data_IF_842211177788
#
_entry.id   IF_842211177788
#
_cell.length_a   1.000
_cell.length_b   1.000
_cell.length_c   1.000
_cell.angle_alpha   90.00
_cell.angle_beta   90.00
_cell.angle_gamma   90.00
#
_symmetry.space_group_name_H-M   'P 1'
#
loop_
_entity.id
_entity.type
_entity.pdbx_description
1 polymer ?
#
# COMPACT_ATOMS: atom_id res chain seq x y z
N UNK A 1 -25.86 46.09 14.28
CA UNK A 1 -26.34 45.91 15.60
C UNK A 1 -26.70 44.49 15.82
N UNK A 2 -25.89 43.62 15.60
CA UNK A 2 -26.01 42.43 17.32
C UNK A 2 -25.41 41.08 16.36
N UNK A 3 -23.93 41.26 17.33
CA UNK A 3 -23.28 40.50 17.65
C UNK A 3 -23.26 39.13 18.01
N UNK A 4 -23.28 37.70 17.53
CA UNK A 4 -23.26 36.66 18.32
C UNK A 4 -22.17 36.03 18.74
N UNK A 5 -21.56 36.03 19.75
CA UNK A 5 -20.54 35.32 20.14
C UNK A 5 -20.30 33.60 20.10
N UNK A 6 -19.89 33.12 18.85
CA UNK A 6 -20.08 31.41 19.39
C UNK A 6 -18.46 31.41 20.44
N UNK A 7 -19.06 30.68 21.43
CA UNK A 7 -18.18 30.36 22.29
C UNK A 7 -17.23 29.05 22.16
N UNK A 8 -16.05 29.23 22.37
CA UNK A 8 -15.04 28.01 22.13
C UNK A 8 -14.78 26.86 23.76
N UNK A 9 -15.78 25.62 23.09
CA UNK A 9 -15.83 24.91 24.44
C UNK A 9 -14.08 24.22 24.06
N UNK A 10 -13.41 24.41 25.26
CA UNK A 10 -12.53 23.65 25.66
C UNK A 10 -12.20 22.31 26.29
N UNK A 11 -11.74 20.98 25.63
CA UNK A 11 -11.93 19.46 25.40
C UNK A 11 -10.49 19.55 26.27
N UNK A 12 -10.21 19.49 27.92
CA UNK A 12 -9.23 18.96 28.66
C UNK A 12 -8.45 17.50 27.90
N UNK A 13 -7.13 17.39 27.63
CA UNK A 13 -6.17 16.29 27.85
C UNK A 13 -6.45 15.62 28.97
N UNK A 14 -6.48 14.64 28.96
CA UNK A 14 -6.02 13.06 29.64
C UNK A 14 -5.10 12.67 29.33
N UNK A 15 -3.73 12.43 30.39
CA UNK A 15 -2.77 11.87 29.97
C UNK A 15 -2.90 10.79 31.07
N UNK A 16 -2.68 9.84 30.44
CA UNK A 16 -2.40 8.17 31.09
C UNK A 16 -0.76 7.62 31.07
N UNK A 17 -0.53 7.98 32.54
CA UNK A 17 0.60 7.47 33.08
C UNK A 17 0.82 5.79 32.64
N UNK A 18 2.25 6.18 31.63
CA UNK A 18 3.00 4.87 31.44
C UNK A 18 3.80 4.13 33.09
N UNK A 19 3.58 2.96 33.01
CA UNK A 19 4.37 2.36 34.68
C UNK A 19 5.37 1.11 32.94
N UNK A 20 6.33 0.87 33.85
CA UNK A 20 6.79 0.17 33.31
C UNK A 20 7.10 -1.31 34.36
N UNK A 21 7.14 -2.37 33.90
CA UNK A 21 6.68 -3.86 34.32
C UNK A 21 8.39 -4.13 34.30
N UNK A 22 8.73 -4.41 35.28
CA UNK A 22 9.96 -5.13 35.62
C UNK A 22 10.30 -6.44 35.31
N UNK A 23 11.04 -7.17 34.35
CA UNK A 23 11.84 -7.97 33.71
C UNK A 23 12.28 -9.11 35.18
N UNK A 24 11.19 -10.12 35.19
CA UNK A 24 11.86 -10.97 36.05
C UNK A 24 12.81 -12.19 35.84
N UNK A 25 13.83 -12.62 35.71
CA UNK A 25 14.70 -13.50 35.07
C UNK A 25 13.91 -14.86 36.15
N UNK A 26 13.35 -16.23 35.36
CA UNK A 26 13.85 -17.11 36.14
C UNK A 26 14.61 -18.02 35.88
N UNK A 27 16.23 -18.60 36.84
CA UNK A 27 16.68 -19.86 36.06
C UNK A 27 15.75 -21.00 36.71
N UNK A 28 15.85 -21.84 36.41
CA UNK A 28 15.54 -23.36 37.00
C UNK A 28 16.00 -24.65 35.95
N UNK A 29 17.61 -24.62 36.72
CA UNK A 29 17.93 -26.04 36.47
C UNK A 29 16.94 -27.15 36.94
N UNK A 30 16.33 -28.38 36.23
CA UNK A 30 16.36 -29.79 36.74
C UNK A 30 16.46 -30.58 35.10
N UNK A 31 17.09 -31.74 35.77
CA UNK A 31 17.61 -33.26 35.38
C UNK A 31 16.84 -34.03 34.51
N UNK A 32 17.63 -34.31 33.51
CA UNK A 32 17.86 -35.66 32.63
C UNK A 32 17.28 -36.61 33.82
N UNK A 33 16.26 -37.23 33.32
CA UNK A 33 16.22 -38.89 33.24
C UNK A 33 15.65 -39.90 32.49
N UNK A 34 16.52 -40.97 31.95
CA UNK A 34 16.86 -41.37 30.84
C UNK A 34 15.79 -42.91 30.85
N UNK A 35 14.68 -42.99 30.13
CA UNK A 35 14.19 -44.24 30.57
C UNK A 35 13.13 -44.90 29.04
N UNK A 36 13.94 -45.67 28.39
CA UNK A 36 13.23 -46.36 27.30
C UNK A 36 11.79 -46.30 26.60
N UNK A 37 12.29 -46.95 25.53
CA UNK A 37 11.68 -47.20 24.03
C UNK A 37 10.12 -47.84 24.41
N UNK A 38 9.16 -47.57 23.55
CA UNK A 38 8.39 -48.37 22.82
C UNK A 38 8.01 -48.46 21.58
N UNK A 39 8.26 -48.36 20.41
CA UNK A 39 7.30 -48.56 19.48
C UNK A 39 5.85 -48.89 19.36
N UNK A 40 5.49 -47.62 18.18
CA UNK A 40 4.39 -48.35 17.34
C UNK A 40 3.60 -47.00 16.83
N UNK A 41 3.95 -46.41 15.21
CA UNK A 41 3.06 -46.84 14.82
C UNK A 41 1.94 -45.64 14.80
N UNK A 42 1.70 -44.76 13.07
CA UNK A 42 0.89 -44.04 13.04
C UNK A 42 1.18 -42.37 13.91
N UNK A 43 1.69 -41.96 12.91
CA UNK A 43 1.58 -40.62 12.68
C UNK A 43 0.02 -39.58 12.22
N UNK A 44 -0.88 -39.12 13.06
CA UNK A 44 -1.73 -38.14 12.41
C UNK A 44 -1.20 -37.00 12.01
N UNK A 45 -0.16 -37.27 10.97
CA UNK A 45 0.09 -35.59 10.13
C UNK A 45 -0.49 -35.22 9.20
N UNK A 46 -1.76 -35.77 8.76
CA UNK A 46 -2.22 -35.05 7.74
C UNK A 46 -3.57 -34.71 7.67
N UNK A 47 -3.60 -33.68 8.93
CA UNK A 47 -5.28 -32.97 8.69
C UNK A 47 -4.82 -31.60 9.30
N UNK A 48 -3.49 -31.16 9.16
CA UNK A 48 -3.35 -29.58 9.56
C UNK A 48 -2.44 -29.09 7.55
N UNK A 49 -3.94 -28.82 7.08
CA UNK A 49 -3.14 -28.63 5.98
C UNK A 49 -2.56 -26.98 6.19
N UNK A 50 -1.14 -26.73 6.07
CA UNK A 50 -1.02 -25.35 6.20
C UNK A 50 -1.11 -24.96 5.30
N UNK A 51 -1.78 -23.71 4.86
CA UNK A 51 -1.94 -23.05 3.89
C UNK A 51 -0.55 -22.60 3.06
N UNK A 52 0.02 -23.09 2.63
CA UNK A 52 1.26 -23.32 1.59
C UNK A 52 2.01 -22.08 1.95
N UNK A 53 3.20 -22.64 2.32
CA UNK A 53 4.65 -21.84 2.15
C UNK A 53 4.90 -21.61 1.01
N UNK A 54 5.18 -20.32 0.33
CA UNK A 54 5.41 -19.69 -0.96
C UNK A 54 4.30 -18.90 -1.51
N UNK A 55 3.72 -17.42 -0.38
CA UNK A 55 3.56 -16.54 -1.64
C UNK A 55 4.80 -16.32 -1.86
N UNK A 56 5.17 -15.61 -2.98
CA UNK A 56 6.50 -14.49 -2.79
C UNK A 56 5.77 -13.21 -1.67
N UNK A 57 7.09 -13.27 -1.20
CA UNK A 57 7.26 -12.29 -0.14
C UNK A 57 7.53 -10.91 -0.97
N UNK A 58 6.62 -10.00 -1.30
CA UNK A 58 6.91 -8.70 -2.00
C UNK A 58 7.48 -8.08 -1.28
N UNK A 59 8.62 -6.40 -1.28
CA UNK A 59 9.07 -5.99 -0.85
C UNK A 59 8.10 -4.56 -1.18
N UNK A 60 7.34 -4.84 -0.32
CA UNK A 60 5.38 -3.72 -0.31
C UNK A 60 6.07 -2.14 0.57
N UNK A 61 7.09 -2.22 1.34
CA UNK A 61 7.55 -1.07 2.29
C UNK A 61 7.93 0.13 2.15
N UNK A 62 8.62 -0.61 0.88
CA UNK A 62 9.22 0.44 -0.15
C UNK A 62 8.05 1.79 -0.50
N UNK A 63 6.95 1.42 -0.83
CA UNK A 63 6.24 2.42 -1.15
C UNK A 63 5.35 3.04 -0.54
N UNK A 64 4.69 2.24 0.98
CA UNK A 64 4.68 2.81 2.13
C UNK A 64 5.47 3.87 2.43
N UNK A 65 6.95 3.20 3.07
CA UNK A 65 7.79 4.70 3.27
C UNK A 65 7.77 6.13 2.16
N UNK A 66 7.89 5.87 0.81
CA UNK A 66 7.59 6.70 0.11
C UNK A 66 6.32 7.43 0.33
N UNK A 67 5.76 6.79 0.02
CA UNK A 67 3.93 7.20 0.57
C UNK A 67 3.74 7.98 1.74
N UNK A 68 4.53 7.51 3.02
CA UNK A 68 4.13 8.33 4.34
C UNK A 68 4.22 10.08 4.17
N UNK A 69 5.07 10.47 3.34
CA UNK A 69 5.77 11.84 3.47
C UNK A 69 4.62 12.71 1.66
N UNK A 70 4.95 11.49 0.95
CA UNK A 70 4.13 12.49 -0.49
C UNK A 70 2.56 12.12 -1.34
N UNK A 71 1.88 10.70 -0.24
CA UNK A 71 0.69 10.63 -0.83
C UNK A 71 -0.51 12.07 -0.49
N UNK A 72 -0.59 12.67 0.49
CA UNK A 72 -1.06 13.65 0.84
C UNK A 72 -1.06 14.85 0.03
N UNK A 73 -0.17 14.98 -0.67
CA UNK A 73 1.07 16.11 -1.61
C UNK A 73 0.20 15.33 -2.70
N UNK A 74 0.02 14.39 -3.16
CA UNK A 74 -0.22 13.75 -4.61
C UNK A 74 -1.66 13.33 -4.73
N UNK A 75 -2.75 13.72 -3.74
CA UNK A 75 -3.77 14.02 -4.02
C UNK A 75 -4.17 14.82 -4.00
N UNK A 76 -3.64 15.72 -3.19
CA UNK A 76 -4.18 17.55 -3.44
C UNK A 76 -3.99 17.93 -4.71
N UNK A 77 -2.79 17.95 -4.90
CA UNK A 77 -2.26 17.75 -6.82
C UNK A 77 -3.43 16.82 -7.61
N UNK A 78 -3.65 15.88 -8.03
CA UNK A 78 -4.77 15.53 -8.17
C UNK A 78 -6.07 15.68 -8.29
N UNK A 79 -6.77 16.38 -7.29
CA UNK A 79 -7.89 16.60 -6.88
C UNK A 79 -8.02 18.17 -7.62
N UNK A 80 -6.93 19.50 -7.60
CA UNK A 80 -6.64 20.22 -8.27
C UNK A 80 -5.96 20.19 -9.37
N UNK A 81 -6.13 19.05 -10.25
CA UNK A 81 -6.05 18.87 -11.65
C UNK A 81 -4.55 19.10 -12.12
N UNK A 82 -3.54 19.09 -11.24
CA UNK A 82 -2.09 19.59 -11.54
C UNK A 82 -1.24 18.77 -10.92
N UNK A 83 -0.51 18.00 -11.37
CA UNK A 83 0.61 17.39 -10.71
C UNK A 83 2.02 18.31 -10.85
N UNK A 84 2.09 18.85 -9.81
CA UNK A 84 3.59 19.43 -9.89
C UNK A 84 5.01 18.38 -9.34
N UNK A 85 4.48 17.73 -8.69
CA UNK A 85 5.81 17.04 -8.03
C UNK A 85 6.37 15.49 -8.73
N UNK A 86 7.20 15.39 -7.57
CA UNK A 86 7.61 13.89 -8.23
C UNK A 86 7.16 12.63 -7.49
N UNK A 87 6.12 12.21 -7.48
CA UNK A 87 5.54 10.84 -6.72
C UNK A 87 4.70 9.40 -7.86
N UNK A 88 4.96 10.08 -9.12
CA UNK A 88 4.24 9.12 -10.12
C UNK A 88 4.82 7.59 -10.06
N UNK A 89 5.97 7.45 -9.69
CA UNK A 89 6.85 5.88 -9.53
C UNK A 89 5.92 5.12 -8.50
N UNK A 90 5.75 5.39 -7.26
CA UNK A 90 5.06 4.99 -5.91
C UNK A 90 3.80 5.29 -5.96
N UNK A 91 2.99 6.46 -6.27
CA UNK A 91 1.44 6.53 -6.21
C UNK A 91 1.02 5.88 -7.37
N UNK A 92 1.14 5.34 -8.76
CA UNK A 92 1.29 4.84 -9.88
C UNK A 92 2.25 4.05 -10.50
N UNK A 93 2.67 2.70 -9.98
CA UNK A 93 3.67 2.19 -9.95
C UNK A 93 3.29 1.13 -11.19
N UNK A 94 4.57 1.13 -12.03
CA UNK A 94 4.41 0.47 -12.90
C UNK A 94 5.21 -0.88 -13.00
N UNK A 95 5.05 -1.59 -14.68
CA UNK A 95 5.99 -2.75 -14.16
C UNK A 95 7.62 -2.50 -14.13
N UNK A 96 8.25 -3.42 -13.65
CA UNK A 96 9.82 -3.12 -13.77
C UNK A 96 10.42 -3.79 -15.44
N UNK A 97 11.04 -2.90 -15.50
CA UNK A 97 11.76 -2.92 -16.86
C UNK A 97 11.09 -2.08 -17.99
N UNK A 98 9.91 -1.20 -17.76
CA UNK A 98 9.55 0.06 -18.45
C UNK A 98 10.74 1.31 -18.68
N UNK A 99 11.26 1.54 -17.11
CA UNK A 99 12.24 2.85 -17.52
C UNK A 99 13.36 2.51 -17.38
N UNK A 100 14.51 3.24 -17.08
CA UNK A 100 15.82 2.99 -17.26
C UNK A 100 16.37 3.97 -15.45
N UNK A 101 15.51 4.79 -15.08
CA UNK A 101 16.05 5.55 -14.26
C UNK A 101 16.21 4.62 -12.91
N UNK A 102 16.75 5.55 -11.86
CA UNK A 102 16.82 4.70 -10.48
C UNK A 102 15.37 4.21 -9.68
N UNK A 103 14.67 5.29 -9.93
CA UNK A 103 12.84 5.40 -9.49
C UNK A 103 12.24 4.17 -10.41
N UNK A 104 12.20 4.20 -11.35
CA UNK A 104 11.79 3.37 -12.28
C UNK A 104 11.92 1.69 -11.82
N UNK A 105 13.23 1.76 -11.39
CA UNK A 105 13.89 0.66 -11.35
C UNK A 105 13.53 0.15 -10.14
N UNK A 106 13.76 0.76 -9.15
CA UNK A 106 13.16 0.48 -7.76
C UNK A 106 11.76 0.45 -7.17
N UNK A 107 11.15 1.35 -7.32
CA UNK A 107 9.93 1.20 -7.97
C UNK A 107 9.01 0.38 -8.51
N UNK A 108 9.63 0.16 -9.89
CA UNK A 108 9.07 -1.23 -10.89
C UNK A 108 8.58 -2.39 -10.15
N UNK A 109 7.48 -2.34 -10.15
CA UNK A 109 6.24 -4.17 -9.44
C UNK A 109 7.22 -5.16 -10.52
N UNK A 110 7.28 -5.77 -9.99
CA UNK A 110 8.00 -7.16 -10.51
C UNK A 110 6.58 -8.32 -10.87
N UNK A 111 6.13 -8.06 -11.82
CA UNK A 111 4.84 -8.75 -12.58
C UNK A 111 3.52 -8.55 -12.08
N UNK A 112 2.94 -9.03 -12.30
CA UNK A 112 1.47 -9.38 -11.84
C UNK A 112 0.91 -9.79 -10.31
N UNK A 113 2.20 -10.40 -10.18
CA UNK A 113 2.13 -11.35 -8.23
C UNK A 113 2.36 -9.86 -7.69
N UNK A 114 3.45 -9.62 -8.21
CA UNK A 114 3.38 -8.20 -6.89
C UNK A 114 2.30 -6.49 -7.25
N UNK A 115 2.19 -6.52 -8.29
CA UNK A 115 0.85 -5.64 -8.49
C UNK A 115 -0.93 -6.09 -7.83
N UNK A 116 -0.61 -7.45 -8.32
CA UNK A 116 -1.73 -8.18 -7.29
C UNK A 116 -1.74 -8.05 -5.63
N UNK A 117 -0.76 -8.10 -5.08
CA UNK A 117 -0.29 -7.51 -3.26
C UNK A 117 0.04 -6.44 -3.35
N UNK A 118 0.15 -5.60 -4.47
CA UNK A 118 0.13 -3.69 -3.77
C UNK A 118 -1.72 -3.50 -3.86
N UNK A 119 -2.56 -3.54 -4.92
CA UNK A 119 -3.59 -3.34 -5.03
C UNK A 119 -4.65 -4.18 -3.92
N UNK A 120 -3.89 -5.93 -3.29
CA UNK A 120 -4.74 -5.89 -2.48
C UNK A 120 -4.46 -5.56 -0.52
N UNK A 121 -3.11 -5.08 -0.84
CA UNK A 121 -2.50 -4.31 0.57
C UNK A 121 -3.40 -3.31 1.23
N UNK A 122 -4.28 -3.24 2.15
CA UNK A 122 -5.31 -2.35 2.82
C UNK A 122 -4.84 -0.84 2.48
N UNK A 123 -4.03 -0.36 3.02
CA UNK A 123 -3.68 1.00 2.66
C UNK A 123 -2.99 1.34 1.35
N UNK A 124 -2.26 0.14 0.18
CA UNK A 124 -1.52 0.83 -1.18
C UNK A 124 -2.65 0.92 -2.00
N UNK A 125 -3.84 -0.36 -1.73
CA UNK A 125 -5.11 -0.89 -2.31
C UNK A 125 -5.94 0.69 -2.38
N UNK A 126 -6.40 1.04 -1.08
CA UNK A 126 -7.09 2.10 -1.10
C UNK A 126 -6.65 3.54 -1.35
N UNK A 127 -5.23 4.12 -1.41
CA UNK A 127 -4.38 5.25 -1.56
C UNK A 127 -4.57 5.32 -3.88
N UNK A 128 -4.67 4.03 -4.20
CA UNK A 128 -3.84 3.66 -5.22
C UNK A 128 -5.98 4.18 -6.02
N UNK A 129 -6.50 3.58 -5.43
CA UNK A 129 -8.09 3.51 -5.92
C UNK A 129 -8.94 5.16 -5.84
N UNK A 130 -7.69 5.47 -4.11
CA UNK A 130 -8.48 7.05 -3.88
C UNK A 130 -8.01 8.51 -4.77
N UNK A 131 -6.40 8.09 -5.43
CA UNK A 131 -6.19 8.39 -6.20
C UNK A 131 -6.87 8.71 -7.96
N UNK A 132 -7.20 7.00 -8.17
CA UNK A 132 -7.69 7.47 -9.55
C UNK A 132 -9.20 8.10 -9.31
N UNK A 133 -9.77 7.73 -8.36
CA UNK A 133 -10.79 8.63 -8.12
C UNK A 133 -10.91 9.83 -8.33
N UNK A 134 -9.68 10.30 -7.74
CA UNK A 134 -9.76 11.83 -7.66
C UNK A 134 -9.19 12.65 -9.60
N UNK A 135 -8.90 11.73 -10.11
CA UNK A 135 -8.14 11.73 -11.61
C UNK A 135 -9.59 11.92 -12.29
N UNK A 136 -10.42 11.27 -11.59
CA UNK A 136 -12.03 11.14 -12.68
C UNK A 136 -12.84 12.43 -12.27
N UNK A 137 -12.68 13.08 -11.32
CA UNK A 137 -13.25 14.50 -11.15
C UNK A 137 -12.75 15.02 -12.53
N UNK A 138 -11.94 15.01 -12.80
CA UNK A 138 -11.28 16.05 -14.27
C UNK A 138 -11.43 15.20 -15.74
N UNK A 139 -12.20 14.45 -15.71
CA UNK A 139 -12.45 13.64 -16.89
C UNK A 139 -12.64 14.14 -18.49
N UNK A 140 -13.40 15.57 -18.15
CA UNK A 140 -13.38 16.53 -19.39
C UNK A 140 -12.16 17.48 -19.61
N UNK A 141 -11.24 17.18 -19.21
CA UNK A 141 -9.55 17.82 -19.39
C UNK A 141 -9.16 16.76 -19.44
N UNK A 142 -7.79 17.33 -20.78
CA UNK A 142 -6.63 16.64 -21.04
C UNK A 142 -5.68 16.18 -20.58
N UNK A 143 -6.00 15.28 -20.20
CA UNK A 143 -4.74 14.38 -19.20
C UNK A 143 -3.09 14.86 -19.27
N UNK A 144 -2.56 14.79 -20.26
CA UNK A 144 -1.49 15.88 -20.43
C UNK A 144 -1.45 17.05 -19.52
N UNK A 145 -2.21 17.92 -19.63
CA UNK A 145 -2.70 19.31 -18.44
C UNK A 145 -2.17 18.69 -17.25
N UNK A 146 -3.34 17.36 -16.74
CA UNK A 146 -3.31 17.06 -15.54
C UNK A 146 -1.72 16.57 -15.17
N UNK A 147 -1.36 15.69 -15.50
CA UNK A 147 -0.13 15.23 -15.29
C UNK A 147 1.24 15.74 -15.74
N UNK A 148 1.06 17.00 -16.24
CA UNK A 148 2.22 17.89 -16.58
C UNK A 148 3.46 17.14 -17.37
N UNK A 149 3.46 16.15 -18.16
CA UNK A 149 4.11 15.61 -19.39
C UNK A 149 3.56 14.62 -20.14
N UNK A 150 3.86 14.05 -21.22
CA UNK A 150 3.75 12.92 -21.80
C UNK A 150 4.39 11.75 -21.19
N UNK A 151 5.40 12.00 -20.56
CA UNK A 151 5.91 10.57 -20.13
C UNK A 151 5.20 10.03 -18.50
N UNK A 152 4.59 11.29 -18.08
CA UNK A 152 3.98 10.54 -17.15
C UNK A 152 2.31 10.03 -16.97
N UNK A 153 1.85 10.58 -18.52
CA UNK A 153 1.10 10.10 -18.94
C UNK A 153 0.42 8.38 -19.45
N UNK A 154 1.74 8.77 -20.15
CA UNK A 154 2.22 7.03 -20.47
C UNK A 154 2.71 6.38 -19.00
N UNK A 155 3.24 6.54 -18.64
CA UNK A 155 3.53 5.65 -17.20
C UNK A 155 1.95 5.45 -16.48
N UNK A 156 1.22 6.73 -16.05
CA UNK A 156 -0.25 6.51 -15.53
C UNK A 156 -1.28 5.16 -16.59
N UNK A 157 -0.58 5.44 -17.80
CA UNK A 157 -1.49 4.34 -18.93
C UNK A 157 -1.07 3.11 -18.71
N UNK A 158 0.17 2.81 -18.79
CA UNK A 158 0.64 1.51 -18.05
C UNK A 158 0.24 0.91 -16.73
N UNK A 159 1.01 1.83 -15.86
CA UNK A 159 0.29 1.55 -14.63
C UNK A 159 -1.67 1.32 -14.37
N UNK A 160 -2.41 2.01 -14.81
CA UNK A 160 -3.67 1.70 -14.57
C UNK A 160 -3.89 0.12 -15.94
N UNK A 161 -3.13 -0.32 -16.83
CA UNK A 161 -3.23 -1.79 -17.72
C UNK A 161 -2.90 -2.74 -16.74
N UNK A 162 -1.75 -2.49 -16.09
CA UNK A 162 -1.30 -3.42 -15.47
C UNK A 162 -2.56 -3.67 -13.99
N UNK A 163 -2.88 -2.97 -12.90
CA UNK A 163 -3.73 -2.92 -12.29
C UNK A 163 -5.27 -3.36 -12.23
N UNK A 164 -5.15 -2.63 -13.91
CA UNK A 164 -6.67 -3.56 -14.65
C UNK A 164 -6.73 -5.09 -14.89
N UNK A 165 -5.34 -5.56 -15.34
CA UNK A 165 -5.30 -6.82 -15.35
C UNK A 165 -5.59 -7.68 -14.00
N UNK A 166 -4.86 -7.13 -12.69
CA UNK A 166 -5.02 -7.89 -12.11
C UNK A 166 -6.19 -7.73 -10.75
N UNK A 167 -6.74 -6.80 -11.07
CA UNK A 167 -8.15 -6.31 -10.38
C UNK A 167 -9.05 -5.65 -11.54
N UNK A 168 -9.53 -6.87 -12.30
CA UNK A 168 -10.40 -6.74 -13.20
C UNK A 168 -12.28 -5.87 -12.63
N UNK A 169 -12.77 -4.85 -13.23
CA UNK A 169 -14.10 -4.41 -12.98
C UNK A 169 -13.54 -3.43 -11.76
N UNK A 170 -12.41 -3.04 -11.37
CA UNK A 170 -12.29 -1.65 -10.10
C UNK A 170 -12.40 -0.91 -11.09
N UNK A 171 -12.17 0.89 -11.02
CA UNK A 171 -11.80 2.53 -10.82
C UNK A 171 -10.59 2.60 -11.93
N UNK A 172 -9.54 1.15 -12.32
CA UNK A 172 -8.78 1.48 -13.10
C UNK A 172 -8.97 1.68 -14.46
N UNK A 173 -10.31 0.28 -14.66
CA UNK A 173 -10.75 0.60 -16.27
C UNK A 173 -11.49 2.34 -16.36
N UNK A 174 -12.37 2.54 -15.78
CA UNK A 174 -12.74 3.83 -15.48
C UNK A 174 -12.09 4.78 -16.17
N UNK A 175 -10.84 4.67 -15.37
CA UNK A 175 -10.00 5.77 -15.57
C UNK A 175 -8.75 5.74 -17.44
N UNK A 176 -9.24 4.33 -17.83
CA UNK A 176 -8.73 3.34 -18.69
C UNK A 176 -9.49 4.29 -19.97
N UNK A 177 -10.80 4.14 -19.51
CA UNK A 177 -12.15 4.65 -20.55
C UNK A 177 -12.03 6.10 -20.66
N UNK A 178 -11.75 6.81 -19.55
CA UNK A 178 -11.51 8.32 -19.60
C UNK A 178 -10.91 9.07 -20.46
N UNK A 179 -9.75 8.57 -20.76
CA UNK A 179 -8.56 9.07 -20.76
C UNK A 179 -7.71 8.81 -21.88
N UNK A 180 -7.82 7.29 -21.61
CA UNK A 180 -7.36 6.80 -23.00
C UNK A 180 -7.93 5.69 -24.34
#
# INVERSE_FOLDING_TARGET
>A
MNFLKLSVTFVKSLSALFVPGKCQKRNDNEKIVAGESLASDSTPADIIGYPNAQQPHYDLLRFLDAQKFAYAQALRELKTDRKQSHWIWYIFPQQKGLGHSYNSKYYGLDGEGEARAYVEHEILGDRLRECCKALLLHKDKDIKYIMGSGIDVLKLKTSMRLFNKVSPNDVFEEVLDAFF
#
